data_IF_572675535265
#
_entry.id   IF_572675535265
#
_cell.length_a   1.000
_cell.length_b   1.000
_cell.length_c   1.000
_cell.angle_alpha   90.00
_cell.angle_beta   90.00
_cell.angle_gamma   90.00
#
_symmetry.space_group_name_H-M   'P 1'
#
loop_
_entity.id
_entity.type
_entity.pdbx_description
1 polymer ?
#
# COMPACT_ATOMS: atom_id res chain seq x y z
N UNK A 1 1.80 0.12 23.25
CA UNK A 1 2.02 -0.95 22.32
C UNK A 1 3.26 0.47 21.88
N UNK A 2 4.39 -0.38 21.07
CA UNK A 2 5.39 0.51 20.78
C UNK A 2 5.08 0.68 18.96
N UNK A 3 5.71 1.85 18.44
CA UNK A 3 5.67 2.21 17.22
C UNK A 3 6.13 0.77 16.11
N UNK A 4 6.44 -0.16 16.48
CA UNK A 4 7.13 -1.52 15.87
C UNK A 4 5.43 -1.89 16.08
N UNK A 5 4.73 -2.18 16.83
CA UNK A 5 3.32 -3.13 16.43
C UNK A 5 2.44 -2.57 15.81
N UNK A 6 2.19 -0.76 15.85
CA UNK A 6 1.30 0.13 14.85
C UNK A 6 1.73 -0.60 13.34
N UNK A 7 2.96 -0.68 13.13
CA UNK A 7 3.42 -0.56 11.62
C UNK A 7 3.64 -2.54 11.39
N UNK A 8 3.64 -3.06 11.89
CA UNK A 8 3.76 -4.51 12.15
C UNK A 8 2.44 -5.83 12.33
N UNK A 9 2.22 -5.29 13.23
CA UNK A 9 0.91 -5.79 13.90
C UNK A 9 -0.02 -5.48 13.17
N UNK A 10 -0.54 -4.14 12.77
CA UNK A 10 -1.67 -3.74 12.12
C UNK A 10 -1.20 -3.72 10.17
N UNK A 11 -0.23 -3.82 10.36
CA UNK A 11 0.52 -4.03 8.44
C UNK A 11 -0.22 -4.66 7.94
N UNK A 12 -0.04 -6.27 7.97
CA UNK A 12 -1.19 -6.79 6.88
C UNK A 12 -2.37 -6.24 6.79
N UNK A 13 -3.28 -5.59 7.58
CA UNK A 13 -4.75 -5.29 7.16
C UNK A 13 -4.21 -4.18 6.36
N UNK A 14 -3.61 -3.20 6.67
CA UNK A 14 -3.41 -2.11 5.77
C UNK A 14 -3.24 -2.61 4.20
N UNK A 15 -2.45 -3.73 3.94
CA UNK A 15 -1.75 -3.87 2.51
C UNK A 15 -3.66 -4.82 2.11
N UNK A 16 -3.83 -5.55 2.71
CA UNK A 16 -5.48 -6.07 2.44
C UNK A 16 -6.79 -4.99 2.20
N UNK A 17 -6.66 -4.33 3.00
CA UNK A 17 -7.42 -3.12 2.60
C UNK A 17 -6.83 -2.50 1.17
N UNK A 18 -5.66 -2.13 0.78
CA UNK A 18 -5.47 -1.57 -0.43
C UNK A 18 -5.90 -2.97 -1.68
N UNK A 19 -5.38 -4.21 -1.52
CA UNK A 19 -5.69 -5.42 -2.35
C UNK A 19 -7.20 -5.11 -2.64
N UNK A 20 -8.44 -4.93 -1.76
CA UNK A 20 -9.42 -4.90 -2.05
C UNK A 20 -9.83 -3.50 -3.04
N UNK A 21 -9.03 -2.25 -2.35
CA UNK A 21 -9.28 -1.56 -3.62
C UNK A 21 -8.72 -1.72 -4.75
N UNK A 22 -7.88 -2.21 -4.69
CA UNK A 22 -6.92 -2.62 -5.90
C UNK A 22 -7.80 -3.17 -6.93
N UNK A 23 -8.81 -4.21 -6.05
CA UNK A 23 -9.46 -5.29 -6.77
C UNK A 23 -10.80 -4.55 -7.39
N UNK A 24 -11.42 -4.21 -6.90
CA UNK A 24 -12.75 -3.26 -6.65
C UNK A 24 -12.44 -2.13 -7.84
N UNK A 25 -11.34 -1.46 -8.09
CA UNK A 25 -11.06 -0.17 -8.94
C UNK A 25 -10.97 -1.01 -10.29
N UNK A 26 -9.97 -2.20 -10.64
CA UNK A 26 -9.85 -3.18 -11.35
C UNK A 26 -10.96 -3.71 -12.07
N UNK A 27 -12.38 -4.30 -11.28
CA UNK A 27 -13.24 -4.55 -11.96
C UNK A 27 -14.56 -3.12 -12.40
N UNK A 28 -14.15 -2.15 -11.58
CA UNK A 28 -14.87 -0.87 -12.41
C UNK A 28 -14.23 -0.44 -13.47
N UNK A 29 -12.78 -0.78 -14.23
CA UNK A 29 -12.51 -0.81 -15.27
C UNK A 29 -12.46 -1.87 -16.19
N UNK A 30 -13.24 -2.88 -16.04
CA UNK A 30 -13.60 -3.78 -16.90
C UNK A 30 -13.29 -5.40 -16.59
N UNK A 31 -12.30 -5.37 -15.23
CA UNK A 31 -11.99 -6.68 -15.25
C UNK A 31 -12.78 -7.82 -15.01
N UNK A 32 -12.92 -8.86 -14.91
CA UNK A 32 -13.88 -9.97 -13.94
C UNK A 32 -13.14 -9.98 -12.64
N UNK A 33 -14.32 -10.37 -11.95
CA UNK A 33 -13.72 -10.80 -10.25
C UNK A 33 -12.45 -11.69 -9.87
N UNK A 34 -12.13 -12.70 -10.83
CA UNK A 34 -11.36 -13.43 -10.84
C UNK A 34 -9.93 -13.08 -11.15
N UNK A 35 -9.72 -12.53 -12.57
CA UNK A 35 -8.74 -12.04 -13.33
C UNK A 35 -8.38 -10.30 -12.20
N UNK A 36 -8.79 -9.62 -11.33
CA UNK A 36 -8.62 -8.39 -10.86
C UNK A 36 -7.29 -9.00 -9.25
N UNK A 37 -8.64 -9.93 -9.14
CA UNK A 37 -8.20 -10.33 -7.35
C UNK A 37 -6.18 -11.12 -8.03
N UNK A 38 -6.67 -11.74 -9.40
CA UNK A 38 -5.44 -12.94 -9.47
C UNK A 38 -4.03 -11.64 -9.83
N UNK A 39 -4.45 -10.21 -10.72
CA UNK A 39 -3.88 -9.35 -11.15
C UNK A 39 -2.93 -8.59 -9.74
N UNK A 40 -4.24 -8.14 -8.56
CA UNK A 40 -3.36 -7.68 -7.66
C UNK A 40 -2.52 -8.37 -6.50
N UNK A 41 -2.83 -9.92 -6.30
CA UNK A 41 -2.44 -10.62 -5.64
C UNK A 41 -1.08 -10.72 -5.91
N UNK A 42 -0.44 -11.26 -7.60
CA UNK A 42 0.39 -10.88 -7.82
C UNK A 42 1.62 -9.80 -7.96
N UNK A 43 0.79 -8.93 -8.09
CA UNK A 43 1.51 -7.17 -8.21
C UNK A 43 1.87 -7.21 -6.11
N UNK A 44 0.84 -7.35 -5.84
CA UNK A 44 1.56 -7.09 -4.31
C UNK A 44 2.39 -8.25 -3.98
N UNK A 45 2.75 -9.56 -4.81
CA UNK A 45 3.63 -9.86 -3.92
C UNK A 45 4.86 -9.66 -4.68
N UNK A 46 5.06 -9.94 -5.96
CA UNK A 46 6.13 -9.27 -6.93
C UNK A 46 6.98 -8.03 -6.33
N UNK A 47 5.70 -6.80 -6.16
CA UNK A 47 6.24 -5.88 -5.24
C UNK A 47 6.86 -5.68 -3.89
N UNK A 48 6.33 -6.43 -3.16
CA UNK A 48 7.00 -6.85 -1.52
C UNK A 48 8.47 -7.92 -2.10
N UNK A 49 8.32 -8.84 -2.64
CA UNK A 49 9.61 -9.74 -3.09
C UNK A 49 10.80 -8.77 -3.65
N UNK A 50 10.37 -7.85 -4.62
CA UNK A 50 11.27 -6.59 -4.99
C UNK A 50 11.77 -5.96 -3.95
N UNK A 51 11.09 -5.44 -3.20
CA UNK A 51 11.32 -4.53 -1.56
C UNK A 51 12.02 -5.76 -0.84
N UNK A 52 12.23 -6.55 -0.54
CA UNK A 52 12.78 -7.39 0.52
C UNK A 52 13.83 -7.90 0.27
N UNK A 53 14.13 -8.31 -1.41
CA UNK A 53 15.30 -9.18 -2.06
C UNK A 53 16.33 -8.19 -2.47
N UNK A 54 16.10 -6.93 -2.94
CA UNK A 54 16.86 -6.35 -3.67
C UNK A 54 17.80 -5.23 -2.69
N UNK A 55 17.40 -4.84 -1.84
CA UNK A 55 17.75 -4.42 -0.33
C UNK A 55 17.88 -2.25 -1.08
N UNK A 56 17.29 -2.33 -2.48
CA UNK A 56 16.97 -1.17 -2.54
C UNK A 56 15.39 -0.38 -1.83
N UNK A 57 15.88 1.44 -1.62
CA UNK A 57 15.10 1.54 -0.92
C UNK A 57 13.43 1.84 -1.62
N UNK A 58 12.53 2.04 -1.18
CA UNK A 58 11.39 1.66 -1.95
C UNK A 58 10.65 3.03 -2.70
N UNK A 59 11.48 4.48 -2.48
CA UNK A 59 11.23 5.47 -3.49
C UNK A 59 12.27 4.95 -5.24
N UNK A 60 13.28 4.36 -4.61
CA UNK A 60 13.55 4.30 -5.79
C UNK A 60 13.84 2.40 -6.78
N UNK A 61 12.97 1.88 -5.88
CA UNK A 61 11.95 0.62 -6.79
C UNK A 61 10.64 1.44 -7.28
N UNK A 62 10.09 3.01 -6.59
CA UNK A 62 8.91 3.15 -7.35
C UNK A 62 9.45 3.83 -8.76
N UNK A 63 10.60 4.67 -8.54
CA UNK A 63 11.01 5.51 -9.74
C UNK A 63 11.16 4.65 -11.00
N UNK A 64 12.19 3.39 -10.59
CA UNK A 64 12.26 2.50 -11.75
C UNK A 64 11.03 1.81 -12.19
N UNK A 65 9.82 1.81 -12.06
CA UNK A 65 8.87 1.22 -12.51
C UNK A 65 7.78 2.68 -12.83
N UNK A 66 8.47 4.27 -13.45
CA UNK A 66 7.34 4.96 -12.99
C UNK A 66 8.10 5.62 -14.66
N UNK A 67 8.09 5.49 -15.54
CA UNK A 67 8.28 5.93 -16.66
C UNK A 67 7.78 7.39 -16.87
N UNK A 68 8.25 8.68 -17.26
CA UNK A 68 8.28 9.93 -17.64
C UNK A 68 6.92 9.58 -18.58
N UNK A 69 5.92 10.28 -18.34
CA UNK A 69 4.69 10.17 -19.10
C UNK A 69 3.90 9.19 -19.17
N UNK A 70 4.08 7.83 -18.53
CA UNK A 70 3.64 6.81 -18.82
C UNK A 70 2.12 6.77 -17.88
N UNK A 71 1.69 5.64 -17.94
CA UNK A 71 0.59 4.93 -16.97
C UNK A 71 0.74 4.95 -15.28
N UNK A 72 1.87 4.72 -15.35
CA UNK A 72 2.23 4.62 -13.41
C UNK A 72 2.60 6.36 -12.81
N UNK A 73 3.13 6.67 -13.67
CA UNK A 73 3.22 8.01 -13.31
C UNK A 73 1.89 9.30 -13.16
N UNK A 74 1.12 8.53 -13.61
CA UNK A 74 -0.32 9.54 -13.80
C UNK A 74 -1.13 9.23 -12.65
N UNK A 75 -1.08 7.67 -12.16
CA UNK A 75 -1.76 7.09 -11.20
C UNK A 75 -0.70 7.77 -9.95
N UNK A 76 0.20 7.54 -9.75
CA UNK A 76 1.37 8.06 -8.87
C UNK A 76 0.78 9.81 -8.54
N UNK A 77 0.67 10.34 -9.42
CA UNK A 77 0.95 12.13 -9.63
C UNK A 77 -0.51 11.92 -8.76
N UNK A 78 -1.77 11.57 -9.02
CA UNK A 78 -3.14 11.13 -8.42
C UNK A 78 -3.08 11.10 -7.46
N UNK A 79 -2.51 9.80 -6.69
CA UNK A 79 -2.04 9.66 -5.12
C UNK A 79 -2.01 10.77 -4.54
N UNK A 80 -0.74 11.29 -4.82
CA UNK A 80 -0.05 12.25 -4.42
C UNK A 80 -0.77 13.93 -3.82
N UNK A 81 -1.34 13.94 -5.34
CA UNK A 81 -2.59 15.05 -5.34
C UNK A 81 -3.59 15.00 -4.35
N UNK A 82 -3.88 13.81 -4.09
CA UNK A 82 -5.00 13.38 -3.14
C UNK A 82 -4.75 12.91 -2.07
N UNK A 83 -3.31 13.34 -1.30
CA UNK A 83 -2.92 13.32 -0.10
C UNK A 83 -2.24 11.68 0.67
N UNK A 84 -2.21 11.26 -0.42
CA UNK A 84 -1.93 9.84 0.11
C UNK A 84 -0.91 9.72 1.30
N UNK A 85 0.35 10.26 1.08
CA UNK A 85 1.50 10.34 2.34
C UNK A 85 0.87 10.58 3.70
N UNK A 86 0.09 11.98 3.44
CA UNK A 86 -0.63 12.49 4.60
C UNK A 86 -1.74 11.56 5.61
N UNK A 87 -2.24 10.77 4.41
CA UNK A 87 -3.30 9.49 4.98
C UNK A 87 -2.79 8.72 5.14
N UNK A 88 -1.42 7.92 5.23
CA UNK A 88 -0.64 6.69 5.46
C UNK A 88 -0.18 7.45 6.93
N UNK A 89 0.28 8.39 7.00
CA UNK A 89 0.84 9.25 8.51
C UNK A 89 -0.12 8.91 9.30
N UNK A 90 -1.22 9.66 9.10
CA UNK A 90 -2.58 9.34 10.13
C UNK A 90 -2.97 7.95 10.81
N UNK A 91 -3.08 7.26 9.74
CA UNK A 91 -3.62 6.00 9.55
C UNK A 91 -2.68 5.27 10.95
N UNK A 92 -1.29 5.27 10.61
CA UNK A 92 -0.49 4.67 11.66
C UNK A 92 0.00 5.53 13.03
N UNK A 93 -0.26 6.65 12.76
CA UNK A 93 -0.32 7.33 14.21
C UNK A 93 -1.88 7.20 15.00
N UNK A 94 -3.12 6.72 14.23
CA UNK A 94 -3.78 6.10 15.11
C UNK A 94 -3.88 4.80 15.28
N UNK A 95 -3.47 3.75 15.16
CA UNK A 95 -2.98 2.45 15.65
C UNK A 95 -2.20 2.71 16.55
N UNK A 96 -1.16 3.63 16.46
CA UNK A 96 -0.26 3.73 17.79
C UNK A 96 -0.80 4.33 18.82
N UNK A 97 -1.58 5.50 19.03
CA UNK A 97 -2.44 5.73 19.73
C UNK A 97 -3.11 4.91 20.21
N UNK A 98 -4.09 4.31 19.58
CA UNK A 98 -5.18 3.15 19.96
C UNK A 98 -4.21 1.51 20.55
N UNK A 99 -3.11 1.28 20.56
CA UNK A 99 -2.29 0.67 20.65
C UNK A 99 -1.87 0.93 22.27
N UNK A 100 -1.34 2.13 22.57
CA UNK A 100 -1.04 3.09 23.62
C UNK A 100 -2.23 2.74 25.04
N UNK A 101 -3.72 3.18 24.66
CA UNK A 101 -4.69 3.04 25.44
C UNK A 101 -4.80 2.16 25.99
N UNK A 102 -4.75 0.61 24.97
CA UNK A 102 -5.37 -0.65 24.96
C UNK A 102 -3.63 -1.43 26.05
N UNK A 103 -2.57 -0.75 26.26
CA UNK A 103 -1.73 -1.55 27.11
C UNK A 103 -1.38 -0.52 28.52
N UNK A 104 -2.19 0.79 28.81
CA UNK A 104 -2.55 1.04 30.12
C UNK A 104 -3.56 0.86 30.63
N UNK A 105 -4.53 0.37 30.42
CA UNK A 105 -5.80 -0.33 31.18
C UNK A 105 -5.68 -1.10 31.10
#
# INVERSE_FOLDING_TARGET
MDAVTAVSGSGPAYVFLLAEAMQAAARGEGLDPEQARTLVVHTLLGAARMLAETGEPADELRRRVTSPGGTTQAAIERFQADGFEALVARAIHAARVRGAELAGG
#
